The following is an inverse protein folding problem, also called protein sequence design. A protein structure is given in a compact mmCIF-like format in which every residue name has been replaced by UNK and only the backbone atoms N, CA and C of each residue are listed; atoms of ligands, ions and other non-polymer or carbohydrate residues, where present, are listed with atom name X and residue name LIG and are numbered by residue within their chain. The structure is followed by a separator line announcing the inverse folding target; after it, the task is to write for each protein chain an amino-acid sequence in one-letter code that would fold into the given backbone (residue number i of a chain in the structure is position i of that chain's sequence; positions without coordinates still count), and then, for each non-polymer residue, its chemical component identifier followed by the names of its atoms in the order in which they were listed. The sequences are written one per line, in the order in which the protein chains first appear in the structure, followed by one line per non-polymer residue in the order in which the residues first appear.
data_IF_117590546512
#
_entry.id   IF_117590546512
#
_cell.length_a   1.000
_cell.length_b   1.000
_cell.length_c   1.000
_cell.angle_alpha   90.00
_cell.angle_beta   90.00
_cell.angle_gamma   90.00
#
_symmetry.space_group_name_H-M   'P 1'
#
loop_
_entity.id
_entity.type
_entity.pdbx_description
1 polymer ?
#
# COMPACT_ATOMS: atom_id res chain seq x y z
N UNK A 1 6.04 58.02 22.91
CA UNK A 1 6.54 57.84 22.02
C UNK A 1 6.36 56.27 21.78
N UNK A 2 5.39 55.20 21.09
CA UNK A 2 4.69 55.74 19.29
C UNK A 2 3.80 54.21 19.19
N UNK A 3 2.84 54.52 19.03
CA UNK A 3 2.27 53.61 18.30
C UNK A 3 2.71 52.92 17.36
N UNK A 4 2.98 51.32 16.94
CA UNK A 4 2.39 51.14 15.48
C UNK A 4 2.66 49.73 16.05
N UNK A 5 0.47 49.01 16.12
CA UNK A 5 0.27 48.62 14.93
C UNK A 5 0.89 47.18 14.19
N UNK A 6 1.10 46.20 14.11
CA UNK A 6 -0.04 44.79 13.16
C UNK A 6 0.11 44.23 12.61
N UNK A 7 -0.33 43.27 11.96
CA UNK A 7 -0.70 42.40 11.11
C UNK A 7 0.50 41.16 11.40
N UNK A 8 0.28 40.34 11.31
CA UNK A 8 -0.28 38.94 10.69
C UNK A 8 -0.22 37.80 11.40
N UNK A 9 -1.60 37.32 11.73
CA UNK A 9 -1.79 36.29 12.66
C UNK A 9 -2.62 35.32 11.35
N UNK A 10 -2.43 36.13 9.97
CA UNK A 10 -3.23 34.96 9.08
C UNK A 10 -2.59 34.44 7.48
N UNK A 11 -1.14 34.32 7.82
CA UNK A 11 -0.62 33.95 6.96
C UNK A 11 -0.23 32.06 6.59
N UNK A 12 0.06 31.30 7.49
CA UNK A 12 0.06 30.14 7.58
C UNK A 12 -0.39 28.91 7.05
N UNK A 13 -1.52 28.95 6.95
CA UNK A 13 -2.53 28.00 6.80
C UNK A 13 -3.40 27.70 5.20
N UNK A 14 -2.70 28.68 4.51
CA UNK A 14 -3.14 28.51 3.05
C UNK A 14 -1.89 27.52 2.16
N UNK A 15 -0.87 27.11 2.89
CA UNK A 15 0.65 26.89 1.61
C UNK A 15 -0.18 25.27 1.76
N UNK A 16 -0.87 24.97 2.51
CA UNK A 16 -1.06 23.12 2.78
C UNK A 16 -2.28 22.81 1.94
N UNK A 17 -2.69 23.62 1.56
CA UNK A 17 -4.36 22.98 1.03
C UNK A 17 -3.95 22.74 -0.39
N UNK A 18 -2.86 23.54 -1.27
CA UNK A 18 -2.47 23.41 -2.74
C UNK A 18 -1.75 22.56 -2.92
N UNK A 19 -0.55 21.51 -2.55
CA UNK A 19 -0.09 20.51 -2.21
C UNK A 19 -0.89 19.45 -2.45
N UNK A 20 -1.80 18.61 -2.33
CA UNK A 20 -2.63 17.69 -2.59
C UNK A 20 -3.01 17.54 -4.10
N UNK A 21 -2.82 18.41 -4.87
CA UNK A 21 -3.90 18.62 -6.41
C UNK A 21 -2.99 17.82 -7.11
N UNK A 22 -1.20 17.66 -6.91
CA UNK A 22 -0.13 16.73 -7.32
C UNK A 22 0.27 15.09 -6.95
N UNK A 23 -0.67 15.22 -5.88
CA UNK A 23 0.26 13.60 -5.60
C UNK A 23 -0.88 12.13 -6.04
N UNK A 24 -0.97 12.01 -6.81
CA UNK A 24 -2.26 10.95 -7.05
C UNK A 24 -0.71 10.05 -7.72
N UNK A 25 0.09 10.15 -8.81
CA UNK A 25 0.89 9.20 -8.65
C UNK A 25 1.78 8.71 -7.69
N UNK A 26 2.46 8.92 -6.70
CA UNK A 26 2.92 8.92 -6.14
C UNK A 26 2.16 8.22 -5.03
N UNK A 27 1.12 8.44 -4.57
CA UNK A 27 0.07 7.63 -3.67
C UNK A 27 -0.18 6.64 -4.43
N UNK A 28 -0.54 6.47 -5.39
CA UNK A 28 -0.86 5.18 -6.79
C UNK A 28 0.25 4.38 -6.13
N UNK A 29 1.38 4.92 -6.56
CA UNK A 29 2.92 4.22 -6.86
C UNK A 29 3.01 3.65 -5.19
N UNK A 30 2.80 4.14 -4.41
CA UNK A 30 3.15 3.89 -2.76
C UNK A 30 2.45 2.47 -2.09
N UNK A 31 0.99 2.76 -2.85
CA UNK A 31 -0.04 1.62 -2.77
C UNK A 31 0.42 0.47 -3.81
N UNK A 32 0.70 0.67 -4.67
CA UNK A 32 1.08 -0.62 -5.90
C UNK A 32 2.27 -1.50 -5.26
N UNK A 33 3.60 -0.30 -4.88
CA UNK A 33 4.57 -1.29 -3.87
C UNK A 33 4.63 -1.83 -2.52
N UNK A 34 3.76 -1.49 -1.86
CA UNK A 34 2.97 -1.77 -0.50
C UNK A 34 2.45 -3.32 -0.67
N UNK A 35 1.63 -3.54 -1.92
CA UNK A 35 0.34 -4.49 -2.55
C UNK A 35 1.64 -5.57 -2.93
N UNK A 36 2.85 -5.32 -3.48
CA UNK A 36 3.77 -5.70 -3.99
C UNK A 36 4.53 -6.72 -3.01
N UNK A 37 4.89 -5.91 -1.66
CA UNK A 37 5.50 -6.43 -0.19
C UNK A 37 5.24 -7.08 0.35
N UNK A 38 3.08 -7.52 0.25
CA UNK A 38 2.47 -7.99 0.62
C UNK A 38 2.43 -9.01 0.38
N UNK A 39 2.44 -9.15 -1.13
CA UNK A 39 2.38 -10.66 -2.41
C UNK A 39 3.99 -11.39 -2.06
N UNK A 40 4.98 -10.28 -2.03
CA UNK A 40 5.98 -11.17 -1.37
C UNK A 40 5.74 -11.41 -0.18
N UNK A 41 5.84 -11.43 0.80
CA UNK A 41 5.55 -11.75 2.17
C UNK A 41 4.86 -12.98 2.44
N UNK A 42 3.92 -13.12 1.36
CA UNK A 42 2.81 -14.35 1.63
C UNK A 42 3.60 -15.95 0.57
N UNK A 43 4.40 -15.03 -0.41
CA UNK A 43 5.23 -15.88 -1.47
C UNK A 43 6.55 -16.45 -0.35
N UNK A 44 7.27 -15.38 0.36
CA UNK A 44 7.94 -15.94 1.65
C UNK A 44 7.80 -17.46 2.60
N UNK A 45 6.32 -16.91 3.07
CA UNK A 45 5.84 -17.70 4.21
C UNK A 45 5.59 -19.28 3.25
N UNK A 46 4.74 -18.90 2.06
CA UNK A 46 4.29 -20.44 1.67
C UNK A 46 5.86 -21.20 1.22
N UNK A 47 6.97 -20.49 0.93
CA UNK A 47 8.56 -21.12 0.63
C UNK A 47 8.69 -21.22 1.74
N UNK A 48 9.06 -20.97 3.25
CA UNK A 48 8.73 -21.51 4.17
C UNK A 48 8.18 -22.67 4.81
N UNK A 49 6.82 -22.92 4.40
CA UNK A 49 5.68 -24.08 4.87
C UNK A 49 6.26 -25.22 4.00
N UNK A 50 6.85 -25.13 2.67
CA UNK A 50 7.58 -25.59 1.84
C UNK A 50 8.92 -26.46 2.07
N UNK A 51 9.72 -25.34 2.43
CA UNK A 51 11.01 -26.19 2.79
C UNK A 51 11.07 -26.77 4.40
N UNK A 52 10.16 -26.36 5.34
CA UNK A 52 9.75 -27.19 6.69
C UNK A 52 9.55 -28.86 6.59
N UNK A 53 7.93 -28.71 5.60
CA UNK A 53 7.68 -29.67 5.27
C UNK A 53 8.35 -31.10 4.11
N UNK A 54 9.70 -30.25 3.55
CA UNK A 54 10.23 -30.96 2.68
C UNK A 54 10.54 -32.25 3.18
N UNK A 55 10.41 -33.33 2.37
CA UNK A 55 11.23 -35.08 2.78
C UNK A 55 9.94 -35.37 4.18
N UNK A 56 8.69 -34.42 4.26
CA UNK A 56 8.20 -35.38 5.71
C UNK A 56 6.66 -35.69 4.81
N UNK A 57 6.57 -36.55 5.64
CA UNK A 57 4.75 -37.59 5.75
C UNK A 57 4.00 -36.47 4.80
N UNK A 58 3.18 -35.25 5.14
CA UNK A 58 2.86 -33.99 5.16
C UNK A 58 3.14 -33.54 3.95
N UNK A 59 3.99 -33.19 3.12
CA UNK A 59 4.68 -32.38 2.35
C UNK A 59 3.39 -31.95 0.93
N UNK A 60 2.26 -32.79 0.78
CA UNK A 60 1.52 -32.96 -0.13
C UNK A 60 0.44 -31.81 0.49
N UNK A 61 0.48 -31.87 2.19
CA UNK A 61 -0.61 -31.11 2.55
C UNK A 61 -0.19 -29.51 2.77
N UNK A 62 0.94 -29.62 2.86
CA UNK A 62 1.66 -28.18 3.35
C UNK A 62 2.01 -27.76 1.80
N UNK A 63 2.25 -28.12 1.02
CA UNK A 63 2.22 -27.74 -0.25
C UNK A 63 0.84 -26.79 -1.00
N UNK A 64 -0.05 -27.69 -0.82
CA UNK A 64 -1.63 -27.20 -0.60
C UNK A 64 -1.91 -25.77 0.30
N UNK A 65 -0.83 -25.51 0.91
CA UNK A 65 -1.01 -25.23 2.18
C UNK A 65 -0.37 -23.30 2.03
N UNK A 66 0.75 -23.69 1.10
CA UNK A 66 1.50 -22.91 0.32
C UNK A 66 0.77 -22.22 -1.16
N UNK A 67 0.52 -22.97 -1.51
CA UNK A 67 -0.66 -22.84 -2.25
C UNK A 67 -1.74 -21.32 -2.63
N UNK A 68 -2.09 -22.44 -1.04
CA UNK A 68 -3.88 -21.23 -0.84
C UNK A 68 -3.35 -19.97 0.21
N UNK A 69 -1.56 -20.12 0.56
CA UNK A 69 -1.09 -18.39 0.88
C UNK A 69 -0.79 -17.79 -0.18
N UNK A 70 -0.03 -18.17 -1.44
CA UNK A 70 0.50 -17.95 -2.53
C UNK A 70 -0.69 -16.76 -3.29
N UNK A 71 -2.04 -17.62 -3.27
CA UNK A 71 -3.18 -17.22 -4.16
C UNK A 71 -3.75 -16.46 -2.96
N UNK A 72 -3.70 -16.18 -1.73
CA UNK A 72 -4.64 -15.32 -0.69
C UNK A 72 -3.21 -13.48 -0.74
N UNK A 73 -1.84 -13.76 -1.26
CA UNK A 73 -0.98 -12.87 -1.22
C UNK A 73 -1.34 -12.34 -2.92
N UNK A 74 -1.36 -12.93 -3.68
CA UNK A 74 -2.03 -12.69 -5.16
C UNK A 74 -3.71 -11.73 -5.25
N UNK A 75 -4.33 -12.36 -4.22
CA UNK A 75 -5.75 -11.88 -4.44
C UNK A 75 -6.06 -10.60 -3.38
N UNK A 76 -4.96 -10.14 -2.81
CA UNK A 76 -4.47 -8.92 -1.88
C UNK A 76 -4.21 -7.99 -2.39
N UNK A 77 -3.08 -8.54 -3.39
CA UNK A 77 -2.38 -7.57 -4.26
C UNK A 77 -2.94 -6.97 -5.28
N UNK A 78 -4.12 -7.81 -5.81
CA UNK A 78 -5.08 -7.12 -6.85
C UNK A 78 -5.96 -6.68 -6.30
N UNK A 79 -6.39 -6.84 -5.05
CA UNK A 79 -7.47 -5.95 -4.83
C UNK A 79 -7.07 -4.42 -4.07
N UNK A 80 -5.70 -4.84 -3.44
CA UNK A 80 -5.21 -3.22 -3.17
C UNK A 80 -4.49 -2.38 -4.96
N UNK A 81 -4.20 -3.29 -5.74
CA UNK A 81 -3.60 -2.30 -7.06
C UNK A 81 -5.31 -1.82 -7.43
N UNK A 82 -6.32 -2.83 -7.94
CA UNK A 82 -7.40 -2.24 -8.20
C UNK A 82 -8.26 -0.79 -7.65
N UNK A 83 -7.71 -1.26 -6.11
CA UNK A 83 -8.58 0.10 -5.20
C UNK A 83 -7.47 1.54 -5.71
N UNK A 84 -6.49 1.23 -5.82
CA UNK A 84 -5.47 2.21 -6.43
C UNK A 84 -5.66 2.88 -7.40
N UNK A 85 -5.91 2.26 -8.89
CA UNK A 85 -6.91 2.63 -10.01
C UNK A 85 -7.66 3.40 -9.52
N UNK A 86 -8.75 2.74 -8.60
CA UNK A 86 -10.18 3.42 -8.40
C UNK A 86 -9.83 5.22 -8.33
N UNK A 87 -9.02 5.08 -7.00
CA UNK A 87 -8.68 6.36 -6.47
C UNK A 87 -8.55 7.35 -7.81
N UNK A 88 -7.71 7.05 -8.50
CA UNK A 88 -7.26 7.57 -9.52
C UNK A 88 -8.63 8.29 -10.44
N UNK A 89 -9.84 7.56 -10.63
CA UNK A 89 -10.69 7.71 -11.48
C UNK A 89 -11.90 8.78 -10.98
N UNK A 90 -11.58 9.06 -9.85
CA UNK A 90 -12.85 9.82 -9.43
C UNK A 90 -12.28 10.90 -9.65
N UNK A 91 -13.45 11.99 -10.10
CA UNK A 91 -12.93 13.52 -10.47
C UNK A 91 -13.08 14.39 -9.76
N UNK A 92 -11.58 15.02 -9.71
CA UNK A 92 -11.23 16.12 -8.38
C UNK A 92 -12.23 17.39 -9.14
N UNK A 93 -12.95 17.50 -8.42
CA UNK A 93 -14.11 19.34 -8.60
C UNK A 93 -13.19 20.55 -8.02
#
# INVERSE_FOLDING_TARGET
MKTILGATLAGGLLAASLALSGCDSQAQKEVKEQAKAIDKSYEAEADLKEAMAAGSPNAAAAHNEAEALRNEGQKTKDHLVSEAKELSKVPRK
#
